data_IF_753516021477
#
_entry.id   IF_753516021477
#
_cell.length_a   1.000
_cell.length_b   1.000
_cell.length_c   1.000
_cell.angle_alpha   90.00
_cell.angle_beta   90.00
_cell.angle_gamma   90.00
#
_symmetry.space_group_name_H-M   'P 1'
#
loop_
_entity.id
_entity.type
_entity.pdbx_description
1 polymer ?
#
# COMPACT_ATOMS: atom_id res chain seq x y z
N UNK A 1 -29.13 51.30 32.73
CA UNK A 1 -28.05 50.55 31.63
C UNK A 1 -26.82 49.64 31.82
N UNK A 2 -26.73 49.06 33.59
CA UNK A 2 -26.33 48.04 33.54
C UNK A 2 -26.34 46.83 32.86
N UNK A 3 -27.65 46.33 33.41
CA UNK A 3 -28.06 45.15 32.65
C UNK A 3 -27.60 44.87 30.83
N UNK A 4 -27.41 46.12 30.04
CA UNK A 4 -27.23 45.81 28.52
C UNK A 4 -25.29 45.39 28.71
N UNK A 5 -24.75 45.61 29.10
CA UNK A 5 -23.19 45.73 28.99
C UNK A 5 -22.82 44.29 29.48
N UNK A 6 -24.32 43.36 30.57
CA UNK A 6 -23.59 41.81 31.18
C UNK A 6 -23.97 40.96 29.81
N UNK A 7 -25.21 41.88 28.87
CA UNK A 7 -25.21 40.72 27.93
C UNK A 7 -24.45 41.23 26.77
N UNK A 8 -23.42 42.22 26.25
CA UNK A 8 -22.57 42.13 25.75
C UNK A 8 -21.40 41.34 25.65
N UNK A 9 -21.03 41.04 27.00
CA UNK A 9 -19.77 40.09 27.73
C UNK A 9 -20.51 38.81 27.76
N UNK A 10 -21.50 38.46 27.51
CA UNK A 10 -21.67 37.11 27.29
C UNK A 10 -21.80 36.48 25.51
N UNK A 11 -22.64 37.43 25.02
CA UNK A 11 -22.14 37.10 23.43
C UNK A 11 -20.67 37.33 22.77
N UNK A 12 -19.68 37.94 23.82
CA UNK A 12 -17.97 37.74 23.39
C UNK A 12 -17.29 36.67 23.59
N UNK A 13 -18.14 35.57 24.71
CA UNK A 13 -17.99 34.57 24.88
C UNK A 13 -18.15 33.41 23.79
N UNK A 14 -19.30 33.08 22.99
CA UNK A 14 -19.57 32.76 22.33
C UNK A 14 -19.06 32.63 20.78
N UNK A 15 -17.81 33.29 20.66
CA UNK A 15 -17.56 32.58 19.23
C UNK A 15 -15.88 31.61 19.70
N UNK A 16 -15.71 31.67 20.25
CA UNK A 16 -14.83 30.31 20.62
C UNK A 16 -16.04 28.92 20.11
N UNK A 17 -15.53 28.68 18.88
CA UNK A 17 -15.82 27.64 17.92
C UNK A 17 -15.03 26.62 18.75
N UNK A 18 -15.63 25.03 19.00
CA UNK A 18 -14.59 24.49 19.22
C UNK A 18 -13.38 24.47 18.46
N UNK A 19 -12.30 25.49 18.66
CA UNK A 19 -11.02 25.78 17.72
C UNK A 19 -10.98 23.66 17.19
N UNK A 20 -11.09 23.27 16.18
CA UNK A 20 -10.24 22.27 15.67
C UNK A 20 -9.69 21.70 16.04
N UNK A 21 -9.75 20.78 17.67
CA UNK A 21 -9.05 19.82 18.47
C UNK A 21 -7.62 19.14 18.22
N UNK A 22 -8.03 18.58 16.53
CA UNK A 22 -7.26 18.08 16.12
C UNK A 22 -5.92 19.25 15.53
N UNK A 23 -5.91 20.28 15.24
CA UNK A 23 -4.78 21.18 15.09
C UNK A 23 -4.06 21.56 16.52
N UNK A 24 -4.10 20.97 17.26
CA UNK A 24 -3.13 21.01 18.24
C UNK A 24 -2.24 19.52 17.70
N UNK A 25 -2.67 18.46 17.46
CA UNK A 25 -2.12 17.27 17.28
C UNK A 25 -1.05 17.62 16.43
N UNK A 26 0.29 17.44 16.91
CA UNK A 26 1.66 17.22 15.87
C UNK A 26 2.38 16.29 15.63
N UNK A 27 1.93 14.99 15.88
CA UNK A 27 2.42 14.03 15.45
C UNK A 27 1.49 13.11 14.66
N UNK A 28 1.37 13.03 13.45
CA UNK A 28 0.94 12.32 12.34
C UNK A 28 0.10 10.58 13.42
N UNK A 29 0.65 9.96 13.72
CA UNK A 29 0.24 9.29 14.71
C UNK A 29 -0.88 8.66 16.00
N UNK A 30 -0.65 10.17 16.55
CA UNK A 30 -1.98 10.30 17.20
C UNK A 30 -3.20 11.11 16.79
N UNK A 31 -2.60 11.86 15.33
CA UNK A 31 -3.82 12.38 14.74
C UNK A 31 -4.84 11.53 13.89
N UNK A 32 -4.14 10.46 13.55
CA UNK A 32 -4.85 9.21 13.01
C UNK A 32 -5.64 8.39 13.99
N UNK A 33 -5.71 8.75 15.29
CA UNK A 33 -6.39 8.00 16.38
C UNK A 33 -7.07 8.52 16.87
N UNK A 34 -7.53 9.83 16.65
CA UNK A 34 -7.62 11.03 17.50
C UNK A 34 -9.24 11.59 17.13
N UNK A 35 -10.23 12.16 17.74
CA UNK A 35 -11.04 12.67 16.83
C UNK A 35 -11.52 13.90 17.77
N UNK A 36 -12.02 15.33 16.93
CA UNK A 36 -12.19 16.53 17.60
C UNK A 36 -13.43 16.12 18.51
N UNK A 37 -13.49 17.67 19.31
CA UNK A 37 -14.41 17.60 20.32
C UNK A 37 -15.83 17.06 20.09
N UNK A 38 -16.38 17.37 18.52
CA UNK A 38 -17.78 16.90 18.16
C UNK A 38 -17.85 15.30 17.69
N UNK A 39 -16.41 14.38 17.98
CA UNK A 39 -16.23 13.41 17.43
C UNK A 39 -16.13 12.98 15.93
N UNK A 40 -15.71 13.93 15.35
CA UNK A 40 -15.35 14.04 13.84
C UNK A 40 -13.96 13.50 13.98
N UNK A 41 -13.57 12.52 13.01
CA UNK A 41 -12.13 11.90 12.69
C UNK A 41 -11.20 13.37 12.44
N UNK A 42 -9.88 13.02 12.85
CA UNK A 42 -8.56 13.85 12.72
C UNK A 42 -7.90 13.06 11.82
N UNK A 43 -7.70 14.09 10.64
CA UNK A 43 -6.78 13.38 9.55
C UNK A 43 -5.56 14.54 9.33
N UNK A 44 -4.41 13.37 9.27
CA UNK A 44 -2.83 14.21 9.39
C UNK A 44 -2.32 14.64 7.69
N UNK A 45 -2.43 15.57 7.46
CA UNK A 45 -1.69 15.92 5.88
C UNK A 45 -0.12 16.09 5.94
N UNK A 46 0.30 15.20 5.24
CA UNK A 46 1.75 14.82 4.90
C UNK A 46 2.23 16.50 4.41
N UNK A 47 2.27 16.88 3.27
CA UNK A 47 2.44 18.32 2.47
C UNK A 47 2.54 19.05 3.70
N UNK A 48 1.95 19.37 4.41
CA UNK A 48 2.02 20.58 5.60
C UNK A 48 2.07 20.09 6.92
N UNK A 49 2.51 18.92 6.69
CA UNK A 49 3.14 18.23 8.37
C UNK A 49 2.13 18.84 9.45
N UNK A 50 0.45 18.66 9.54
CA UNK A 50 -0.18 18.94 9.93
C UNK A 50 -1.25 18.22 9.77
N UNK A 51 -2.39 18.38 11.57
CA UNK A 51 -3.54 17.62 11.61
C UNK A 51 -4.73 18.68 11.40
N UNK A 52 -5.89 17.80 11.35
CA UNK A 52 -7.07 18.74 11.11
C UNK A 52 -8.27 17.76 10.97
N UNK A 53 -9.52 18.44 11.58
CA UNK A 53 -10.78 17.50 11.51
C UNK A 53 -11.31 17.78 9.82
N UNK A 54 -11.63 16.47 9.70
CA UNK A 54 -12.51 15.98 8.75
C UNK A 54 -13.22 16.89 8.47
N UNK A 55 -14.40 17.64 9.11
CA UNK A 55 -15.26 18.39 8.60
C UNK A 55 -14.40 20.26 8.42
N UNK A 56 -13.27 20.39 9.02
CA UNK A 56 -12.63 21.24 8.54
C UNK A 56 -11.97 21.89 7.46
N UNK A 57 -12.48 22.79 7.02
CA UNK A 57 -11.95 23.30 5.33
C UNK A 57 -10.49 22.86 5.08
N UNK A 58 -10.07 21.70 4.74
CA UNK A 58 -8.91 21.67 4.81
C UNK A 58 -8.17 21.54 3.90
N UNK A 59 -7.19 22.35 3.52
CA UNK A 59 -6.27 22.73 2.19
C UNK A 59 -5.22 21.47 1.86
N UNK A 60 -5.33 20.43 2.50
CA UNK A 60 -4.97 19.10 2.71
C UNK A 60 -5.25 18.33 1.08
N UNK A 61 -4.67 18.42 0.18
CA UNK A 61 -5.05 17.73 -1.05
C UNK A 61 -4.98 16.01 -0.87
N UNK A 62 -6.13 15.39 -1.45
CA UNK A 62 -6.67 14.49 -1.01
C UNK A 62 -5.34 13.05 -1.08
N UNK A 63 -4.37 13.42 -1.82
CA UNK A 63 -3.60 12.33 -2.30
C UNK A 63 -2.44 12.61 -0.75
N UNK A 64 -2.38 13.89 -0.33
CA UNK A 64 -1.84 14.27 0.79
C UNK A 64 -2.16 13.77 2.38
N UNK A 65 -3.26 13.24 2.10
CA UNK A 65 -3.91 12.90 3.34
C UNK A 65 -3.91 11.53 4.15
N UNK A 66 -3.51 11.60 5.06
CA UNK A 66 -3.05 9.98 6.34
C UNK A 66 -4.33 10.21 6.82
N UNK A 67 -5.24 8.73 6.54
CA UNK A 67 -6.34 8.67 7.90
C UNK A 67 -5.88 7.64 8.65
N UNK A 68 -5.00 6.83 8.45
CA UNK A 68 -4.38 5.50 9.12
C UNK A 68 -2.80 5.45 9.85
N UNK A 69 -2.57 5.07 11.13
CA UNK A 69 -0.97 5.48 11.33
C UNK A 69 -0.40 4.68 10.53
N UNK A 70 -0.34 3.67 9.74
CA UNK A 70 0.52 2.91 9.22
C UNK A 70 0.75 3.50 7.74
N UNK A 71 -0.09 4.67 7.34
CA UNK A 71 0.12 5.47 6.28
C UNK A 71 1.05 6.90 6.73
N UNK A 72 0.99 6.94 8.00
CA UNK A 72 1.80 8.03 8.46
C UNK A 72 3.26 8.08 7.84
N UNK A 73 4.08 9.29 7.31
CA UNK A 73 5.07 9.83 7.25
C UNK A 73 6.25 9.15 7.68
N UNK A 74 6.79 7.98 7.50
CA UNK A 74 8.34 7.84 7.97
C UNK A 74 9.36 8.54 7.84
N UNK A 75 10.32 8.50 8.36
CA UNK A 75 11.82 9.14 7.98
C UNK A 75 12.56 8.32 7.05
N UNK A 76 12.72 8.71 6.03
CA UNK A 76 12.97 8.30 4.91
C UNK A 76 14.45 8.97 4.30
N UNK A 77 14.79 9.99 4.93
CA UNK A 77 15.59 10.98 4.32
C UNK A 77 16.57 10.31 3.80
N UNK A 78 17.12 9.37 4.64
CA UNK A 78 18.44 8.32 3.89
C UNK A 78 18.09 7.20 3.37
N UNK A 79 16.56 7.18 2.19
CA UNK A 79 16.67 6.13 1.42
C UNK A 79 16.34 6.88 0.24
N UNK A 80 17.41 6.62 -0.63
CA UNK A 80 17.44 7.42 -2.36
C UNK A 80 16.66 6.05 -3.03
N UNK A 81 15.79 6.50 -4.13
CA UNK A 81 15.22 5.76 -4.78
C UNK A 81 16.77 5.89 -5.76
N UNK A 82 17.21 4.33 -6.05
CA UNK A 82 18.06 3.70 -7.16
C UNK A 82 17.08 3.55 -8.69
N UNK A 83 17.46 4.39 -9.61
CA UNK A 83 16.59 4.44 -10.74
C UNK A 83 17.70 3.12 -11.45
N UNK A 84 18.73 3.16 -11.51
CA UNK A 84 19.84 1.99 -11.97
C UNK A 84 19.46 0.83 -11.39
N UNK A 85 18.98 0.47 -10.09
CA UNK A 85 18.44 -0.88 -9.81
C UNK A 85 17.38 -1.23 -10.23
N UNK A 86 16.07 -0.22 -10.02
CA UNK A 86 14.91 -0.26 -10.62
C UNK A 86 14.95 -0.87 -12.24
N UNK A 87 15.86 -0.20 -12.86
CA UNK A 87 15.64 -0.48 -14.50
C UNK A 87 16.74 -1.26 -14.75
N UNK A 88 17.26 -2.06 -13.77
CA UNK A 88 18.23 -2.93 -14.44
C UNK A 88 18.25 -4.20 -13.81
N UNK A 89 17.42 -4.70 -12.71
CA UNK A 89 17.19 -5.05 -11.96
C UNK A 89 15.76 -5.74 -11.50
N UNK A 90 15.40 -4.70 -11.11
CA UNK A 90 13.72 -5.09 -10.55
C UNK A 90 13.09 -5.00 -11.53
N UNK A 91 12.91 -3.91 -12.92
CA UNK A 91 12.04 -4.24 -14.16
C UNK A 91 12.36 -5.47 -15.04
N UNK A 92 13.43 -5.93 -15.34
CA UNK A 92 13.92 -7.22 -15.75
C UNK A 92 13.01 -8.65 -15.12
N UNK A 93 13.31 -8.86 -13.59
CA UNK A 93 12.66 -9.35 -12.92
C UNK A 93 11.42 -9.59 -12.99
N UNK A 94 10.38 -8.76 -13.59
CA UNK A 94 9.31 -8.40 -13.39
C UNK A 94 8.86 -8.81 -15.10
N UNK A 95 9.04 -8.39 -15.74
CA UNK A 95 9.07 -8.61 -17.05
C UNK A 95 9.10 -10.27 -17.65
N UNK A 96 9.97 -10.79 -16.79
CA UNK A 96 10.21 -12.25 -16.99
C UNK A 96 8.96 -13.15 -16.18
N UNK A 97 8.01 -13.00 -15.73
CA UNK A 97 6.69 -13.11 -15.05
C UNK A 97 6.02 -13.61 -16.02
N UNK A 98 6.15 -12.94 -17.47
CA UNK A 98 4.69 -12.82 -18.19
C UNK A 98 5.69 -14.01 -19.52
N UNK A 99 6.63 -14.67 -19.42
CA UNK A 99 7.10 -15.43 -20.05
C UNK A 99 5.87 -16.74 -20.35
N UNK A 100 5.79 -17.45 -21.64
CA UNK A 100 4.91 -18.34 -21.61
C UNK A 100 5.07 -19.66 -20.88
N UNK A 101 6.37 -19.97 -20.72
CA UNK A 101 6.67 -21.14 -20.31
C UNK A 101 8.02 -21.42 -19.66
N UNK A 102 8.26 -22.30 -18.98
CA UNK A 102 9.94 -22.28 -18.68
C UNK A 102 11.20 -22.05 -19.29
N UNK A 103 10.82 -22.67 -20.79
CA UNK A 103 12.25 -22.18 -21.65
C UNK A 103 12.35 -20.80 -21.61
N UNK A 104 11.34 -20.23 -22.00
CA UNK A 104 11.26 -18.48 -22.17
C UNK A 104 11.83 -17.67 -21.18
N UNK A 105 11.50 -18.24 -19.58
CA UNK A 105 11.73 -17.58 -18.40
C UNK A 105 13.08 -17.57 -18.50
N UNK A 106 13.75 -18.93 -18.37
CA UNK A 106 14.86 -19.24 -18.31
C UNK A 106 15.94 -17.95 -19.40
N UNK A 107 15.38 -18.03 -20.73
CA UNK A 107 16.03 -16.94 -21.76
C UNK A 107 15.94 -15.71 -21.12
N UNK A 108 14.36 -15.54 -21.17
CA UNK A 108 14.35 -13.84 -20.53
C UNK A 108 15.42 -13.80 -19.45
N UNK A 109 15.52 -14.30 -18.47
CA UNK A 109 16.46 -13.86 -17.35
C UNK A 109 17.90 -14.11 -17.75
N UNK A 110 18.11 -15.21 -17.98
CA UNK A 110 19.60 -15.40 -18.84
C UNK A 110 20.19 -13.78 -19.90
N UNK A 111 19.08 -13.37 -20.82
CA UNK A 111 19.12 -12.25 -21.64
C UNK A 111 20.03 -11.03 -20.56
N UNK A 112 19.63 -11.18 -19.40
CA UNK A 112 19.92 -9.69 -18.67
C UNK A 112 20.92 -10.28 -17.43
N UNK A 113 20.52 -11.39 -17.14
CA UNK A 113 21.69 -11.24 -15.99
C UNK A 113 22.93 -12.81 -15.83
N UNK A 114 22.61 -13.44 -17.53
CA UNK A 114 23.52 -14.43 -17.56
C UNK A 114 23.65 -15.15 -16.39
N UNK A 115 25.36 -15.59 -15.57
CA UNK A 115 24.77 -17.16 -15.08
C UNK A 115 25.02 -16.56 -13.67
N UNK A 116 24.43 -14.97 -13.09
CA UNK A 116 24.24 -14.26 -12.59
C UNK A 116 22.96 -14.98 -11.22
N UNK A 117 21.95 -15.33 -12.44
CA UNK A 117 20.29 -15.98 -12.04
C UNK A 117 20.52 -17.08 -12.20
N UNK A 118 19.94 -18.03 -11.02
CA UNK A 118 19.47 -19.41 -11.03
C UNK A 118 17.52 -19.31 -10.46
N UNK A 119 16.96 -19.83 -11.35
CA UNK A 119 15.84 -20.02 -11.03
C UNK A 119 15.66 -21.21 -10.14
N UNK A 120 14.96 -20.79 -8.60
CA UNK A 120 14.68 -22.14 -7.90
C UNK A 120 13.48 -22.99 -8.28
N UNK A 121 13.09 -22.09 -8.49
CA UNK A 121 11.01 -22.94 -8.81
C UNK A 121 10.15 -21.68 -9.92
N UNK A 122 9.32 -22.65 -10.58
CA UNK A 122 8.12 -21.56 -10.79
C UNK A 122 6.67 -22.21 -10.69
N UNK A 123 5.26 -21.41 -10.47
CA UNK A 123 4.46 -21.75 -9.78
C UNK A 123 3.31 -21.17 -10.54
N UNK A 124 2.16 -21.98 -11.09
CA UNK A 124 1.08 -21.62 -11.48
C UNK A 124 0.16 -21.81 -11.04
N UNK A 125 -0.42 -21.57 -10.39
CA UNK A 125 -2.34 -21.87 -10.46
C UNK A 125 -3.59 -20.76 -10.95
N UNK A 126 -4.64 -21.18 -10.56
CA UNK A 126 -5.80 -20.37 -10.69
C UNK A 126 -5.74 -19.26 -9.22
N UNK A 127 -6.25 -18.20 -9.63
CA UNK A 127 -6.09 -17.16 -8.85
C UNK A 127 -7.15 -17.26 -7.67
N UNK A 128 -8.30 -17.80 -8.13
CA UNK A 128 -9.67 -18.33 -7.60
C UNK A 128 -10.16 -19.35 -8.09
N UNK A 129 -11.14 -19.75 -7.63
CA UNK A 129 -11.96 -21.13 -7.43
C UNK A 129 -12.88 -20.89 -8.51
N UNK A 130 -12.68 -19.91 -9.25
CA UNK A 130 -13.89 -19.79 -10.51
C UNK A 130 -12.48 -20.58 -12.05
N UNK A 131 -11.75 -20.59 -11.88
CA UNK A 131 -10.55 -20.98 -12.81
C UNK A 131 -10.46 -20.38 -13.69
N UNK A 132 -10.78 -19.08 -13.73
CA UNK A 132 -10.69 -18.00 -14.70
C UNK A 132 -9.58 -17.67 -15.29
N UNK A 133 -8.82 -16.91 -14.33
CA UNK A 133 -7.48 -16.53 -14.04
C UNK A 133 -6.69 -17.23 -13.47
N UNK A 134 -5.21 -17.41 -13.75
CA UNK A 134 -3.84 -18.22 -13.22
C UNK A 134 -3.27 -17.17 -12.89
N UNK A 135 -2.66 -17.11 -11.58
CA UNK A 135 -1.72 -16.46 -10.94
C UNK A 135 -0.24 -17.33 -11.21
N UNK A 136 0.59 -16.51 -11.31
CA UNK A 136 2.02 -16.92 -11.98
C UNK A 136 2.64 -16.11 -11.14
N UNK A 137 3.88 -17.26 -10.72
CA UNK A 137 5.03 -16.77 -9.78
C UNK A 137 6.21 -17.38 -9.74
N UNK A 138 7.59 -17.07 -9.59
CA UNK A 138 8.86 -17.69 -9.54
C UNK A 138 9.90 -17.62 -8.52
N UNK A 139 10.55 -17.84 -8.25
CA UNK A 139 11.24 -17.74 -7.13
C UNK A 139 13.35 -18.19 -7.79
N UNK A 140 13.68 -17.28 -7.84
CA UNK A 140 15.20 -17.18 -8.18
C UNK A 140 16.17 -16.83 -6.95
N UNK A 141 17.42 -17.04 -7.23
CA UNK A 141 18.46 -16.79 -6.62
C UNK A 141 19.37 -15.61 -7.47
N UNK A 142 19.98 -14.23 -6.62
CA UNK A 142 20.72 -13.62 -7.60
C UNK A 142 21.88 -13.64 -7.30
N UNK A 143 23.10 -13.83 -7.76
CA UNK A 143 24.17 -14.61 -6.64
C UNK A 143 25.11 -13.61 -6.65
N UNK A 144 24.97 -12.16 -7.68
CA UNK A 144 26.21 -10.91 -7.09
C UNK A 144 25.94 -10.12 -6.38
N UNK A 145 24.26 -10.28 -6.12
CA UNK A 145 23.66 -9.53 -4.76
C UNK A 145 23.49 -10.29 -3.41
N UNK A 146 23.71 -12.10 -3.78
CA UNK A 146 23.57 -12.56 -2.47
C UNK A 146 22.00 -12.95 -2.02
N UNK A 147 21.06 -12.65 -3.23
CA UNK A 147 19.46 -12.23 -2.39
C UNK A 147 18.90 -13.17 -3.52
N UNK A 148 17.39 -13.42 -2.41
CA UNK A 148 16.37 -14.50 -3.08
C UNK A 148 15.52 -13.43 -3.32
N UNK A 149 14.89 -13.83 -4.84
CA UNK A 149 14.19 -13.04 -5.81
C UNK A 149 12.76 -14.09 -5.76
N UNK A 150 11.56 -13.33 -5.02
CA UNK A 150 10.29 -13.92 -5.00
C UNK A 150 9.95 -12.27 -6.24
N UNK A 151 9.32 -13.59 -7.57
CA UNK A 151 8.65 -12.51 -8.65
C UNK A 151 7.22 -13.20 -8.82
N UNK A 152 5.93 -11.76 -8.84
CA UNK A 152 4.79 -12.34 -8.87
C UNK A 152 4.20 -11.52 -10.38
N UNK A 153 3.84 -12.36 -11.77
CA UNK A 153 3.06 -11.96 -12.33
C UNK A 153 1.68 -11.30 -12.33
N UNK A 154 1.94 -10.05 -12.78
CA UNK A 154 0.30 -9.18 -12.91
C UNK A 154 -0.42 -9.98 -13.74
N UNK A 155 -1.74 -8.70 -13.87
CA UNK A 155 -2.56 -8.95 -15.01
C UNK A 155 -2.35 -9.10 -15.87
N UNK A 156 -2.55 -10.58 -17.10
CA UNK A 156 -2.11 -10.59 -18.24
C UNK A 156 -3.02 -10.13 -19.43
N UNK A 157 -4.49 -9.62 -18.82
CA UNK A 157 -5.54 -9.29 -20.26
C UNK A 157 -6.19 -7.88 -19.57
N UNK A 158 -6.64 -7.20 -20.30
CA UNK A 158 -7.56 -6.10 -20.67
C UNK A 158 -8.95 -5.89 -20.12
N UNK A 159 -9.98 -6.98 -20.46
CA UNK A 159 -10.44 -7.74 -19.67
C UNK A 159 -10.55 -7.95 -18.21
N UNK A 160 -9.55 -8.65 -17.51
CA UNK A 160 -9.14 -8.03 -16.16
C UNK A 160 -9.01 -6.64 -15.61
N UNK A 161 -8.68 -5.77 -16.36
CA UNK A 161 -8.24 -4.51 -16.00
C UNK A 161 -9.53 -3.72 -15.60
N UNK A 162 -10.75 -4.42 -16.50
CA UNK A 162 -12.09 -3.41 -16.32
C UNK A 162 -13.13 -4.67 -15.02
N UNK A 163 -12.62 -5.79 -15.14
CA UNK A 163 -13.36 -7.20 -14.29
C UNK A 163 -12.62 -6.69 -12.84
N UNK A 164 -11.75 -6.46 -12.87
CA UNK A 164 -10.73 -6.37 -11.56
C UNK A 164 -11.17 -4.93 -10.89
N UNK A 165 -11.30 -4.07 -12.14
CA UNK A 165 -11.42 -2.52 -11.84
C UNK A 165 -12.44 -1.88 -10.90
N UNK A 166 -13.65 -2.75 -11.24
CA UNK A 166 -15.21 -3.37 -10.78
C UNK A 166 -15.09 -3.89 -9.33
N UNK A 167 -14.17 -5.03 -9.40
CA UNK A 167 -13.91 -6.00 -7.98
C UNK A 167 -12.80 -5.41 -7.57
N UNK A 168 -11.88 -4.40 -7.68
CA UNK A 168 -11.21 -3.89 -6.47
C UNK A 168 -11.97 -3.07 -5.52
N UNK A 169 -13.29 -2.61 -5.88
CA UNK A 169 -14.45 -1.95 -5.24
C UNK A 169 -15.59 -2.59 -4.36
N UNK A 170 -15.58 -4.09 -5.58
CA UNK A 170 -16.61 -5.13 -4.87
C UNK A 170 -16.03 -5.89 -4.13
N UNK A 171 -14.68 -6.75 -4.09
CA UNK A 171 -13.84 -7.34 -3.17
C UNK A 171 -13.64 -7.26 -1.90
N UNK A 172 -13.95 -8.10 -0.94
CA UNK A 172 -13.92 -7.46 0.66
C UNK A 172 -12.24 -7.37 1.11
N UNK A 173 -12.78 -5.84 1.78
CA UNK A 173 -11.62 -5.90 2.41
C UNK A 173 -11.39 -6.50 3.61
N UNK A 174 -10.20 -7.21 3.90
CA UNK A 174 -9.95 -7.79 5.17
C UNK A 174 -8.98 -7.80 6.10
N UNK A 175 -9.32 -7.62 7.24
CA UNK A 175 -8.45 -7.08 8.19
C UNK A 175 -7.36 -7.77 8.22
N UNK A 176 -5.93 -7.33 8.38
CA UNK A 176 -4.43 -7.36 7.95
C UNK A 176 -3.96 -7.37 8.85
N UNK A 177 -3.89 -8.39 9.83
CA UNK A 177 -3.32 -8.35 11.43
C UNK A 177 -1.83 -8.44 11.36
N UNK A 178 -1.21 -8.18 10.77
CA UNK A 178 0.29 -8.38 10.36
C UNK A 178 0.72 -6.22 10.48
N UNK A 179 -0.08 -5.59 10.33
CA UNK A 179 0.17 -4.22 9.70
C UNK A 179 -0.98 -3.37 10.56
N UNK A 180 -1.64 -4.11 11.43
CA UNK A 180 -3.12 -3.34 11.67
C UNK A 180 -3.95 -2.44 10.66
N UNK A 181 -4.13 -3.05 9.30
CA UNK A 181 -4.12 -2.78 7.95
C UNK A 181 -5.69 -3.32 7.57
N UNK A 182 -5.80 -2.93 6.55
CA UNK A 182 -6.90 -3.92 5.71
C UNK A 182 -6.48 -3.69 4.33
N UNK A 183 -6.65 -5.25 3.57
CA UNK A 183 -6.05 -5.74 2.63
C UNK A 183 -7.50 -6.12 1.46
N UNK A 184 -6.73 -6.16 -0.09
CA UNK A 184 -8.16 -6.27 -0.72
C UNK A 184 -7.82 -8.03 -0.83
N UNK A 185 -8.73 -8.81 -0.44
CA UNK A 185 -8.87 -10.43 -0.53
C UNK A 185 -8.60 -11.19 -1.41
N UNK A 186 -8.90 -10.77 -2.76
CA UNK A 186 -8.42 -11.15 -4.18
C UNK A 186 -6.85 -11.73 -4.45
N UNK A 187 -6.21 -10.50 -3.28
CA UNK A 187 -4.76 -10.17 -4.07
C UNK A 187 -3.95 -10.99 -2.41
N UNK A 188 -4.83 -10.99 -1.18
CA UNK A 188 -4.29 -11.41 -0.35
C UNK A 188 -4.29 -13.46 -0.86
N UNK A 189 -5.31 -13.78 -1.19
CA UNK A 189 -5.90 -15.32 -1.56
C UNK A 189 -4.88 -15.37 -2.54
N UNK A 190 -4.67 -14.98 -3.67
CA UNK A 190 -3.76 -14.91 -4.60
C UNK A 190 -2.24 -15.21 -4.24
N UNK A 191 -1.66 -14.48 -3.22
CA UNK A 191 -0.43 -14.42 -2.76
C UNK A 191 -0.36 -16.17 -1.87
N UNK A 192 -1.77 -16.30 -0.92
CA UNK A 192 -1.45 -17.34 -0.23
C UNK A 192 -1.65 -18.77 -1.27
N UNK A 193 -2.51 -18.86 -1.98
CA UNK A 193 -2.32 -19.98 -3.10
C UNK A 193 -1.04 -20.49 -3.99
N UNK A 194 -0.31 -19.14 -4.09
CA UNK A 194 1.37 -19.47 -4.47
C UNK A 194 2.53 -19.50 -4.00
N UNK A 195 1.92 -18.81 -2.63
CA UNK A 195 2.90 -19.26 -1.44
C UNK A 195 2.79 -20.98 -0.48
N UNK A 196 1.23 -21.53 -0.81
CA UNK A 196 1.16 -22.32 -0.27
C UNK A 196 1.52 -23.90 -1.19
N UNK A 197 1.48 -23.36 -2.54
CA UNK A 197 1.57 -24.21 -4.00
C UNK A 197 3.22 -24.60 -3.39
N UNK A 198 3.84 -24.07 -2.97
CA UNK A 198 5.76 -24.37 -2.81
C UNK A 198 6.60 -23.06 -2.66
N UNK A 199 6.31 -22.06 -2.97
CA UNK A 199 7.27 -20.78 -2.84
C UNK A 199 7.54 -21.00 -1.29
N UNK A 200 7.08 -21.14 -0.86
CA UNK A 200 7.27 -21.61 0.74
C UNK A 200 8.61 -21.99 1.14
N UNK A 201 8.78 -23.32 0.14
CA UNK A 201 9.51 -23.88 0.93
C UNK A 201 11.15 -23.25 0.41
N UNK A 202 10.92 -22.36 -0.71
CA UNK A 202 11.97 -21.74 -1.32
C UNK A 202 12.68 -20.39 -0.23
N UNK A 203 11.89 -20.34 0.86
CA UNK A 203 12.53 -18.91 1.53
C UNK A 203 13.00 -19.42 2.90
N UNK A 204 12.26 -21.12 2.96
CA UNK A 204 12.30 -21.34 4.80
C UNK A 204 13.84 -22.57 4.51
N UNK A 205 14.30 -22.41 3.30
CA UNK A 205 15.53 -23.60 3.19
C UNK A 205 16.92 -22.18 3.44
#
# INVERSE_FOLDING_TARGET
MTKLLLLLSLLCAAHSAPLDSCARIDSCGECTGAADGFGYRCQWCGSSASCASEQSESLCHVDDMTLDKYNCPGNVSDVRYDESFMRQTVLPLIAATHSPDAPHLLSALESCFHDQIEIINSYEIFCEDTEVTTCFGYSAYLKDRNALVLAFRGTTTLFQLIDEGISFFLHPKVEFNVTEGVVDSYYLNAFYKLWEKGMRNDVEK
#
